data_IF_994612498117
#
_entry.id   IF_994612498117
#
_cell.length_a   1.000
_cell.length_b   1.000
_cell.length_c   1.000
_cell.angle_alpha   90.00
_cell.angle_beta   90.00
_cell.angle_gamma   90.00
#
_symmetry.space_group_name_H-M   'P 1'
#
loop_
_entity.id
_entity.type
_entity.pdbx_description
1 polymer ?
#
# COMPACT_ATOMS: atom_id res chain seq x y z
N UNK A 1 -47.51 -2.79 -43.90
CA UNK A 1 -45.82 -3.36 -43.31
C UNK A 1 -45.98 -2.83 -42.07
N UNK A 2 -46.06 -3.10 -41.16
CA UNK A 2 -46.10 -2.92 -39.38
C UNK A 2 -44.10 -3.34 -39.12
N UNK A 3 -43.79 -2.31 -38.97
CA UNK A 3 -42.33 -2.48 -38.04
C UNK A 3 -42.78 -3.00 -36.82
N UNK A 4 -42.41 -3.95 -36.31
CA UNK A 4 -42.20 -4.40 -34.90
C UNK A 4 -40.96 -3.94 -34.65
N UNK A 5 -40.95 -2.73 -33.63
CA UNK A 5 -39.52 -1.93 -33.11
C UNK A 5 -38.90 -3.25 -32.41
N UNK A 6 -38.26 -3.58 -32.18
CA UNK A 6 -37.71 -4.46 -30.50
C UNK A 6 -37.64 -3.79 -30.04
N UNK A 7 -38.03 -2.75 -28.87
CA UNK A 7 -37.61 -2.60 -27.68
C UNK A 7 -36.79 -3.34 -26.63
N UNK A 8 -35.41 -3.14 -26.70
CA UNK A 8 -34.68 -4.52 -26.42
C UNK A 8 -34.84 -3.67 -24.92
N UNK A 9 -35.47 -4.08 -23.77
CA UNK A 9 -35.58 -3.81 -22.77
C UNK A 9 -34.47 -3.82 -21.80
N UNK A 10 -33.14 -2.92 -22.36
CA UNK A 10 -31.73 -3.20 -21.76
C UNK A 10 -31.66 -2.73 -20.35
N UNK A 11 -32.08 -3.38 -19.50
CA UNK A 11 -32.01 -2.94 -18.35
C UNK A 11 -30.27 -2.62 -17.87
N UNK A 12 -30.50 -1.15 -16.97
CA UNK A 12 -29.65 -0.56 -16.81
C UNK A 12 -28.82 -2.13 -15.56
N UNK A 13 -27.56 -2.55 -15.92
CA UNK A 13 -26.73 -3.56 -15.07
C UNK A 13 -27.09 -2.98 -13.42
N UNK A 14 -27.00 -3.68 -12.50
CA UNK A 14 -27.40 -3.38 -11.16
C UNK A 14 -25.89 -2.68 -11.07
N UNK A 15 -25.90 -2.25 -9.58
CA UNK A 15 -24.86 -1.42 -9.16
C UNK A 15 -23.21 -2.30 -8.93
N UNK A 16 -23.56 -3.70 -8.55
CA UNK A 16 -22.90 -4.46 -8.38
C UNK A 16 -22.46 -5.64 -9.17
N UNK A 17 -22.82 -5.07 -10.50
CA UNK A 17 -22.70 -5.63 -11.47
C UNK A 17 -21.67 -4.73 -12.53
N UNK A 18 -21.66 -3.38 -12.17
CA UNK A 18 -20.95 -2.55 -12.66
C UNK A 18 -19.63 -2.09 -12.37
N UNK A 19 -19.91 -2.53 -10.97
CA UNK A 19 -18.70 -2.37 -10.04
C UNK A 19 -17.25 -4.16 -10.51
N UNK A 20 -18.01 -5.23 -10.56
CA UNK A 20 -17.47 -6.38 -10.93
C UNK A 20 -17.13 -6.19 -12.07
N UNK A 21 -17.84 -5.97 -13.53
CA UNK A 21 -17.49 -5.24 -14.49
C UNK A 21 -16.05 -4.72 -14.84
N UNK A 22 -16.06 -3.71 -14.22
CA UNK A 22 -14.79 -2.52 -13.76
C UNK A 22 -13.65 -3.03 -13.36
N UNK A 23 -13.98 -3.85 -12.07
CA UNK A 23 -12.71 -4.32 -11.38
C UNK A 23 -12.19 -5.98 -12.49
N UNK A 24 -12.96 -6.48 -13.27
CA UNK A 24 -12.56 -7.21 -14.03
C UNK A 24 -11.85 -7.16 -14.99
N UNK A 25 -12.00 -5.84 -15.96
CA UNK A 25 -11.53 -5.19 -16.80
C UNK A 25 -10.12 -4.22 -16.29
N UNK A 26 -9.96 -3.71 -15.10
CA UNK A 26 -9.00 -2.66 -15.03
C UNK A 26 -8.33 -3.72 -13.78
N UNK A 27 -8.50 -5.10 -13.69
CA UNK A 27 -7.29 -5.48 -13.10
C UNK A 27 -6.74 -6.44 -14.44
N UNK A 28 -7.60 -7.08 -15.51
CA UNK A 28 -7.09 -7.26 -17.11
C UNK A 28 -5.87 -6.06 -17.37
N UNK A 29 -6.16 -4.92 -17.24
CA UNK A 29 -5.19 -3.85 -17.72
C UNK A 29 -4.28 -3.60 -16.67
N UNK A 30 -4.44 -3.58 -15.63
CA UNK A 30 -2.61 -4.10 -14.73
C UNK A 30 -1.97 -5.08 -14.93
N UNK A 31 -2.62 -6.28 -15.37
CA UNK A 31 -1.70 -7.31 -14.95
C UNK A 31 -1.06 -7.64 -16.76
N UNK A 32 -2.03 -6.85 -17.81
CA UNK A 32 -0.83 -6.73 -18.74
C UNK A 32 -0.16 -5.16 -18.79
N UNK A 33 -0.04 -4.48 -18.03
CA UNK A 33 0.35 -3.52 -17.88
C UNK A 33 2.36 -3.28 -17.85
N UNK A 34 2.93 -2.63 -18.37
CA UNK A 34 4.41 -2.41 -17.78
C UNK A 34 4.49 -1.90 -16.64
N UNK A 35 3.45 -1.27 -16.05
CA UNK A 35 3.80 -1.44 -14.34
C UNK A 35 4.25 -2.35 -13.83
N UNK A 36 2.69 -3.13 -13.89
CA UNK A 36 2.78 -4.66 -13.31
C UNK A 36 4.32 -5.34 -13.06
N UNK A 37 4.56 -5.49 -14.52
CA UNK A 37 6.26 -5.87 -14.45
C UNK A 37 7.49 -5.91 -14.19
N UNK A 38 7.12 -4.06 -14.14
CA UNK A 38 8.38 -3.04 -13.70
C UNK A 38 8.44 -3.63 -11.98
N UNK A 39 6.97 -3.50 -11.08
CA UNK A 39 7.11 -3.52 -9.88
C UNK A 39 7.37 -4.99 -9.60
N UNK A 40 7.02 -5.89 -10.38
CA UNK A 40 7.33 -7.29 -10.12
C UNK A 40 9.02 -7.34 -9.74
N UNK A 41 9.59 -6.70 -11.47
CA UNK A 41 11.03 -7.13 -11.11
C UNK A 41 11.65 -6.12 -10.16
N UNK A 42 11.02 -4.99 -9.77
CA UNK A 42 11.79 -4.24 -8.22
C UNK A 42 11.14 -5.00 -7.42
N UNK A 43 10.81 -5.89 -7.29
CA UNK A 43 10.35 -6.64 -5.75
C UNK A 43 11.05 -7.92 -5.78
N UNK A 44 11.33 -8.42 -6.87
CA UNK A 44 12.03 -9.66 -7.27
C UNK A 44 13.97 -9.34 -6.97
N UNK A 45 14.02 -7.68 -7.41
CA UNK A 45 15.33 -7.38 -7.24
C UNK A 45 15.70 -6.92 -6.09
N UNK A 46 14.56 -6.72 -4.70
CA UNK A 46 15.20 -6.66 -3.92
C UNK A 46 14.75 -7.41 -2.92
N UNK A 47 14.35 -8.97 -3.11
CA UNK A 47 14.11 -10.22 -2.65
C UNK A 47 15.42 -10.89 -3.08
N UNK A 48 15.86 -10.98 -4.12
CA UNK A 48 17.58 -11.20 -4.67
C UNK A 48 18.21 -10.63 -4.13
N UNK A 49 18.66 -9.37 -3.98
CA UNK A 49 19.75 -8.84 -3.21
C UNK A 49 19.52 -8.88 -1.18
N UNK A 50 18.21 -8.91 -1.20
CA UNK A 50 18.25 -9.82 0.77
C UNK A 50 18.68 -10.85 0.82
N UNK A 51 18.57 -11.86 -0.46
CA UNK A 51 18.89 -13.21 -0.37
C UNK A 51 20.24 -13.59 -0.57
N UNK A 52 21.05 -12.93 -1.68
CA UNK A 52 22.00 -12.70 -1.51
C UNK A 52 22.89 -11.63 -0.38
N UNK A 53 22.32 -10.72 0.53
CA UNK A 53 22.88 -10.54 1.32
C UNK A 53 22.85 -11.49 2.73
N UNK A 54 22.12 -11.90 2.76
CA UNK A 54 21.84 -13.30 3.95
C UNK A 54 22.67 -14.56 3.66
N UNK A 55 22.74 -15.08 2.22
CA UNK A 55 23.58 -16.02 1.64
C UNK A 55 25.07 -15.53 2.10
N UNK A 56 25.33 -14.87 1.45
CA UNK A 56 26.97 -14.15 1.24
C UNK A 56 27.89 -13.94 2.59
N UNK A 57 27.02 -12.74 3.12
CA UNK A 57 27.36 -12.29 4.57
C UNK A 57 27.14 -12.71 5.78
N UNK A 58 26.12 -13.80 5.66
CA UNK A 58 25.54 -13.81 7.31
C UNK A 58 25.50 -13.15 8.41
N UNK A 59 24.59 -12.41 7.89
CA UNK A 59 24.43 -11.22 9.29
C UNK A 59 23.75 -11.70 10.45
N UNK A 60 24.19 -11.48 11.33
CA UNK A 60 23.98 -11.88 12.61
C UNK A 60 22.25 -11.39 13.29
N UNK A 61 22.07 -10.22 12.67
CA UNK A 61 20.90 -9.41 12.58
C UNK A 61 19.62 -10.44 12.48
N UNK A 62 19.86 -11.28 11.08
CA UNK A 62 18.91 -11.87 10.33
C UNK A 62 19.36 -13.45 10.89
N UNK A 63 20.21 -14.00 11.33
CA UNK A 63 20.21 -15.85 11.62
C UNK A 63 20.52 -15.53 12.63
N UNK A 64 20.26 -14.86 13.80
CA UNK A 64 20.07 -14.81 15.46
C UNK A 64 19.01 -15.87 15.77
N UNK A 65 18.24 -15.29 14.68
CA UNK A 65 16.44 -16.68 15.03
C UNK A 65 14.98 -16.36 13.98
N UNK A 66 14.71 -17.46 14.02
CA UNK A 66 13.52 -17.22 12.87
C UNK A 66 12.72 -15.98 13.04
N UNK A 67 12.62 -15.68 14.45
CA UNK A 67 11.91 -14.11 14.07
C UNK A 67 13.21 -12.78 13.97
N UNK A 68 14.23 -13.03 14.09
CA UNK A 68 15.27 -11.64 13.74
C UNK A 68 14.96 -11.91 12.17
N UNK A 69 14.84 -12.80 11.95
CA UNK A 69 15.22 -13.49 10.14
C UNK A 69 14.07 -12.67 9.41
N UNK A 70 13.00 -12.93 10.00
CA UNK A 70 11.13 -12.33 9.41
C UNK A 70 11.32 -11.04 9.67
N UNK A 71 11.82 -10.37 11.01
CA UNK A 71 12.11 -8.67 11.30
C UNK A 71 12.67 -8.37 10.43
N UNK A 72 14.33 -8.47 10.54
CA UNK A 72 15.19 -7.70 9.27
C UNK A 72 14.80 -8.52 7.91
N UNK A 73 14.10 -9.55 7.22
CA UNK A 73 13.80 -9.56 5.91
C UNK A 73 12.70 -8.28 5.51
N UNK A 74 11.99 -9.09 6.09
CA UNK A 74 10.12 -8.83 5.73
C UNK A 74 10.15 -7.19 6.34
N UNK A 75 10.10 -7.02 7.97
CA UNK A 75 9.79 -5.81 8.53
C UNK A 75 10.19 -4.63 8.13
N UNK A 76 11.17 -4.70 7.77
CA UNK A 76 12.39 -3.42 6.94
C UNK A 76 11.98 -3.42 5.46
N UNK A 77 11.30 -4.13 4.69
CA UNK A 77 11.31 -3.77 3.68
C UNK A 77 9.88 -3.82 2.92
N UNK A 78 8.80 -4.49 3.68
CA UNK A 78 7.56 -4.49 2.98
C UNK A 78 6.74 -3.68 3.18
N UNK A 79 6.97 -2.31 3.63
CA UNK A 79 6.64 -1.07 3.92
C UNK A 79 7.24 -0.25 2.50
N UNK A 80 8.10 -0.74 2.34
CA UNK A 80 8.76 0.02 0.36
C UNK A 80 7.57 -1.18 -0.62
N UNK A 81 7.77 -1.91 -0.45
CA UNK A 81 7.10 -2.52 -1.42
C UNK A 81 5.35 -2.34 -1.21
N UNK A 82 4.83 -2.14 -0.55
CA UNK A 82 3.58 -1.51 -0.07
C UNK A 82 3.28 0.16 -0.57
N UNK A 83 4.16 0.74 -0.30
CA UNK A 83 4.33 1.86 -0.88
C UNK A 83 4.25 1.84 -2.86
N UNK A 84 5.05 1.21 -2.97
CA UNK A 84 4.98 1.29 -4.34
C UNK A 84 4.02 0.82 -5.47
N UNK A 85 3.52 -0.08 -4.48
CA UNK A 85 2.52 -0.88 -4.80
C UNK A 85 1.39 -0.13 -5.77
N UNK A 86 1.00 0.56 -4.07
CA UNK A 86 -0.32 1.71 -4.04
C UNK A 86 -0.01 2.72 -4.80
N UNK A 87 1.01 3.46 -5.24
CA UNK A 87 1.77 4.38 -6.44
C UNK A 87 1.73 3.85 -7.45
N UNK A 88 1.81 2.87 -7.53
CA UNK A 88 2.08 2.11 -8.82
C UNK A 88 0.53 1.51 -9.32
N UNK A 89 -0.23 1.09 -8.70
CA UNK A 89 -1.72 1.19 -8.88
C UNK A 89 -2.68 1.56 -8.79
N UNK A 90 -2.77 2.98 -8.03
CA UNK A 90 -3.39 3.94 -6.81
C UNK A 90 -3.29 4.72 -7.79
N UNK A 91 -1.89 5.68 -7.98
CA UNK A 91 -1.64 6.85 -8.14
C UNK A 91 -1.85 7.62 -8.96
N UNK A 92 -2.37 7.01 -10.76
CA UNK A 92 -3.10 7.03 -11.78
C UNK A 92 -4.26 6.71 -12.57
N UNK A 93 -4.92 5.87 -11.36
CA UNK A 93 -5.86 5.13 -11.33
C UNK A 93 -7.35 6.36 -11.65
N UNK A 94 -7.73 7.19 -10.92
CA UNK A 94 -8.80 7.86 -11.02
C UNK A 94 -8.04 9.31 -12.05
N UNK A 95 -6.93 9.78 -12.00
CA UNK A 95 -6.60 11.57 -12.21
C UNK A 95 -5.62 10.69 -14.21
N UNK A 96 -5.48 9.55 -14.32
CA UNK A 96 -5.75 9.04 -15.63
C UNK A 96 -6.42 9.10 -16.96
N UNK A 97 -7.93 8.74 -16.15
CA UNK A 97 -9.29 9.32 -17.02
C UNK A 97 -9.03 10.40 -17.23
N UNK A 98 -9.03 11.54 -16.19
CA UNK A 98 -8.97 13.04 -16.90
C UNK A 98 -7.79 13.26 -17.97
N UNK A 99 -6.78 12.47 -17.73
CA UNK A 99 -5.70 13.67 -18.40
C UNK A 99 -5.68 12.49 -20.19
N UNK A 100 -6.59 11.32 -20.16
CA UNK A 100 -6.60 10.56 -21.05
C UNK A 100 -7.90 10.78 -21.83
N UNK A 101 -8.52 11.87 -21.43
CA UNK A 101 -10.24 11.97 -21.51
C UNK A 101 -10.92 10.99 -22.24
N UNK A 102 -10.42 9.97 -20.95
CA UNK A 102 -11.01 8.45 -21.40
C UNK A 102 -12.76 8.72 -20.74
N UNK A 103 -12.76 9.22 -19.44
CA UNK A 103 -13.49 9.30 -19.03
C UNK A 103 -15.37 9.96 -19.97
N UNK A 104 -14.63 10.72 -20.67
CA UNK A 104 -15.89 10.79 -21.52
C UNK A 104 -16.28 9.55 -22.34
N UNK A 105 -15.95 8.96 -22.53
CA UNK A 105 -16.85 7.66 -23.19
C UNK A 105 -17.86 6.49 -22.16
N UNK A 106 -17.22 6.74 -20.81
CA UNK A 106 -18.20 6.73 -19.50
C UNK A 106 -19.83 7.60 -19.47
N UNK A 107 -19.57 8.68 -19.93
CA UNK A 107 -20.74 9.76 -19.78
C UNK A 107 -22.13 9.09 -21.27
N UNK A 108 -21.99 8.63 -21.94
CA UNK A 108 -23.34 8.16 -22.40
C UNK A 108 -23.58 6.56 -21.87
N UNK A 109 -22.94 6.20 -20.85
CA UNK A 109 -23.51 5.18 -20.36
C UNK A 109 -23.75 4.92 -18.82
N UNK A 110 -24.85 4.71 -18.57
CA UNK A 110 -25.55 4.42 -17.27
C UNK A 110 -24.60 3.79 -16.50
N UNK A 111 -23.55 3.94 -16.10
CA UNK A 111 -22.78 3.70 -15.38
C UNK A 111 -22.38 4.86 -13.67
N UNK A 112 -22.76 4.32 -12.83
CA UNK A 112 -22.44 4.94 -11.76
C UNK A 112 -20.98 5.28 -11.11
N UNK A 113 -20.41 6.45 -11.02
CA UNK A 113 -19.10 6.98 -10.98
C UNK A 113 -18.55 6.47 -9.90
N UNK A 114 -19.10 6.26 -8.56
CA UNK A 114 -18.91 5.18 -7.20
C UNK A 114 -18.48 3.94 -7.49
N UNK A 115 -19.21 3.50 -8.67
CA UNK A 115 -19.07 1.96 -8.92
C UNK A 115 -17.93 1.69 -9.73
N UNK A 116 -17.59 2.54 -10.75
CA UNK A 116 -16.16 2.61 -11.05
C UNK A 116 -15.15 3.43 -10.39
N UNK A 117 -15.01 4.10 -9.08
CA UNK A 117 -14.36 3.98 -8.39
C UNK A 117 -13.92 3.11 -7.65
N UNK A 118 -14.98 2.36 -6.84
CA UNK A 118 -14.77 1.03 -6.18
C UNK A 118 -14.40 0.10 -6.78
N UNK A 119 -14.69 -0.36 -8.10
CA UNK A 119 -14.48 -1.68 -9.13
C UNK A 119 -12.69 -1.08 -9.70
N UNK A 120 -12.27 -0.16 -9.49
CA UNK A 120 -11.22 -0.17 -9.87
C UNK A 120 -9.76 0.45 -9.26
N UNK A 121 -10.61 0.39 -7.39
CA UNK A 121 -9.79 0.32 -6.02
C UNK A 121 -9.39 -0.81 -5.73
N UNK A 122 -10.63 -1.95 -6.21
CA UNK A 122 -10.68 -3.33 -5.71
C UNK A 122 -9.53 -4.14 -7.05
N UNK A 123 -9.41 -3.60 -7.94
CA UNK A 123 -8.41 -4.43 -8.91
C UNK A 123 -7.44 -3.51 -8.61
N UNK A 124 -7.06 -2.69 -8.47
CA UNK A 124 -5.80 -1.61 -7.46
C UNK A 124 -5.18 -3.09 -6.39
N UNK A 125 -6.35 -3.28 -5.54
CA UNK A 125 -5.65 -3.64 -4.51
C UNK A 125 -5.80 -5.33 -4.67
N UNK A 126 -6.41 -5.92 -5.43
CA UNK A 126 -5.85 -7.16 -5.95
C UNK A 126 -4.47 -7.75 -6.94
N UNK A 127 -4.27 -6.22 -7.52
CA UNK A 127 -2.89 -6.33 -8.33
C UNK A 127 -1.80 -6.50 -7.48
N UNK A 128 -2.12 -5.51 -6.51
CA UNK A 128 -1.14 -5.21 -5.27
C UNK A 128 -0.86 -6.44 -4.65
N UNK A 129 -1.84 -6.75 -4.29
CA UNK A 129 -1.69 -8.06 -2.92
C UNK A 129 -1.23 -9.12 -3.81
N UNK A 130 -1.52 -9.58 -4.89
CA UNK A 130 -0.44 -10.08 -6.11
C UNK A 130 0.79 -9.80 -5.72
N UNK A 131 1.44 -8.80 -6.10
CA UNK A 131 2.91 -8.29 -5.51
C UNK A 131 3.40 -8.50 -4.30
N UNK A 132 2.62 -8.08 -3.67
CA UNK A 132 2.58 -8.67 -2.07
C UNK A 132 3.21 -10.08 -2.03
N UNK A 133 1.96 -11.16 -2.22
CA UNK A 133 2.35 -12.27 -2.54
C UNK A 133 3.58 -12.82 -2.79
N UNK A 134 4.14 -12.22 -3.65
CA UNK A 134 5.24 -12.60 -4.21
C UNK A 134 6.65 -12.48 -3.55
N UNK A 135 6.03 -11.35 -2.56
CA UNK A 135 7.16 -11.04 -1.87
C UNK A 135 7.16 -11.42 -0.19
N UNK A 136 6.09 -12.05 0.06
CA UNK A 136 5.80 -12.99 0.63
C UNK A 136 6.20 -14.61 0.80
N UNK A 137 6.30 -14.76 -0.46
CA UNK A 137 6.28 -16.13 -0.77
C UNK A 137 7.70 -16.59 -0.43
N UNK A 138 8.94 -15.23 -1.22
CA UNK A 138 10.17 -15.46 -1.44
C UNK A 138 10.76 -15.23 -0.06
N UNK A 139 9.93 -14.87 1.20
CA UNK A 139 10.76 -14.30 2.53
C UNK A 139 10.42 -15.67 3.08
N UNK A 140 8.81 -16.59 2.82
CA UNK A 140 8.65 -17.84 3.51
C UNK A 140 9.69 -18.88 2.66
N UNK A 141 10.45 -18.81 1.47
CA UNK A 141 11.08 -19.44 0.96
C UNK A 141 12.62 -19.49 1.27
N UNK A 142 12.91 -18.66 1.50
CA UNK A 142 14.48 -18.27 2.06
C UNK A 142 14.44 -18.14 3.81
N UNK A 143 13.20 -18.07 4.90
CA UNK A 143 13.24 -18.53 6.17
C UNK A 143 13.32 -20.01 6.27
N UNK A 144 12.28 -20.34 5.49
CA UNK A 144 12.19 -22.03 5.38
C UNK A 144 13.77 -22.69 5.07
N UNK A 145 14.71 -22.26 4.11
CA UNK A 145 15.94 -22.44 3.76
C UNK A 145 17.14 -22.73 5.28
N UNK A 146 16.78 -21.33 5.62
CA UNK A 146 17.77 -21.24 6.92
C UNK A 146 17.03 -21.42 8.07
N UNK A 147 16.12 -21.77 8.82
CA UNK A 147 15.31 -22.15 9.98
C UNK A 147 14.89 -23.35 9.87
N UNK A 148 14.07 -23.93 8.37
CA UNK A 148 13.33 -25.32 8.51
C UNK A 148 11.77 -24.84 8.37
N UNK A 149 10.92 -25.83 8.90
CA UNK A 149 9.61 -25.38 8.63
C UNK A 149 9.09 -24.60 9.52
N UNK A 150 9.91 -23.61 10.82
CA UNK A 150 9.14 -23.20 11.82
C UNK A 150 9.39 -21.63 11.41
N UNK A 151 7.89 -21.60 10.84
CA UNK A 151 7.64 -20.37 10.52
C UNK A 151 6.39 -19.74 11.48
N UNK A 152 7.28 -18.27 12.20
CA UNK A 152 6.92 -17.79 13.77
C UNK A 152 5.26 -17.46 13.32
N UNK A 153 4.46 -17.81 14.20
CA UNK A 153 3.05 -17.22 14.46
C UNK A 153 2.79 -15.50 13.77
N UNK A 154 3.74 -15.16 15.00
CA UNK A 154 3.68 -13.49 14.26
C UNK A 154 3.75 -12.75 12.95
N UNK A 155 4.56 -13.70 12.15
CA UNK A 155 4.78 -13.66 11.07
C UNK A 155 3.36 -13.54 10.21
N UNK A 156 2.63 -14.46 10.22
CA UNK A 156 1.06 -14.42 10.28
C UNK A 156 0.51 -12.84 9.84
N UNK A 157 0.43 -12.19 11.38
CA UNK A 157 -0.35 -11.68 11.85
C UNK A 157 0.41 -10.16 10.86
N UNK A 158 1.73 -10.28 11.25
CA UNK A 158 2.40 -9.10 10.31
C UNK A 158 2.08 -8.85 8.86
N UNK A 159 1.91 -10.50 8.54
CA UNK A 159 1.34 -9.77 6.82
C UNK A 159 -0.13 -9.92 6.73
N UNK A 160 -0.67 -9.89 7.70
CA UNK A 160 -2.06 -9.47 7.79
C UNK A 160 -2.46 -7.91 8.22
N UNK A 161 -1.47 -7.53 8.86
CA UNK A 161 -0.70 -5.87 9.28
C UNK A 161 -0.70 -5.37 8.01
N UNK A 162 0.24 -5.69 6.93
CA UNK A 162 0.40 -5.18 6.00
C UNK A 162 -0.17 -5.51 4.76
N UNK A 163 -1.30 -6.30 5.03
CA UNK A 163 -2.71 -6.57 3.75
C UNK A 163 -3.72 -5.10 4.28
N UNK A 164 -3.97 -4.64 5.87
CA UNK A 164 -4.52 -3.91 5.86
C UNK A 164 -3.96 -2.50 5.36
N UNK A 165 -2.39 -2.31 5.65
CA UNK A 165 -2.02 -1.28 5.44
C UNK A 165 -1.65 -1.24 3.94
N UNK A 166 -1.85 -1.82 3.09
CA UNK A 166 -1.97 -1.94 1.86
C UNK A 166 -3.28 -1.05 1.42
N UNK A 167 -4.38 -1.44 1.97
CA UNK A 167 -5.61 -0.85 2.21
C UNK A 167 -5.82 0.21 1.78
N UNK A 168 -5.21 0.94 2.92
CA UNK A 168 -4.85 2.03 3.88
C UNK A 168 -4.40 3.41 2.60
N UNK A 169 -3.14 2.69 2.39
CA UNK A 169 -1.92 3.39 1.36
C UNK A 169 -2.87 3.79 -0.06
N UNK A 170 -3.55 2.54 -0.32
CA UNK A 170 -4.60 2.33 -1.97
C UNK A 170 -5.67 3.58 -1.22
N UNK A 171 -6.33 3.58 -0.50
CA UNK A 171 -7.23 4.64 -0.16
C UNK A 171 -6.46 6.28 0.01
N UNK A 172 -5.23 6.31 -0.05
CA UNK A 172 -4.43 7.35 -0.10
C UNK A 172 -4.17 7.90 -1.55
N UNK A 173 -3.52 7.26 -1.83
CA UNK A 173 -2.93 7.03 -3.78
C UNK A 173 -4.37 7.27 -4.12
N UNK A 174 -5.42 6.51 -4.44
CA UNK A 174 -7.01 6.94 -4.76
C UNK A 174 -7.36 8.47 -4.58
N UNK A 175 -7.10 8.98 -3.24
CA UNK A 175 -7.34 10.36 -3.19
C UNK A 175 -6.84 11.21 -3.62
N UNK A 176 -5.17 11.30 -4.19
CA UNK A 176 -4.69 12.07 -4.48
C UNK A 176 -4.41 12.03 -6.04
N UNK A 177 -4.20 10.74 -6.47
CA UNK A 177 -5.69 10.88 -7.97
C UNK A 177 -6.59 11.21 -8.07
N UNK A 178 -7.72 11.35 -7.27
CA UNK A 178 -9.20 12.12 -7.21
C UNK A 178 -8.45 13.14 -7.15
N UNK A 179 -7.68 13.97 -6.61
CA UNK A 179 -7.40 15.95 -6.60
C UNK A 179 -6.72 15.90 -7.67
N UNK A 180 -5.68 15.18 -8.21
CA UNK A 180 -5.13 15.81 -9.70
C UNK A 180 -5.87 15.26 -10.52
N UNK A 181 -5.71 16.57 -11.94
CA UNK A 181 -6.17 16.35 -13.54
C UNK A 181 -4.86 15.85 -13.87
N UNK A 182 -3.49 15.62 -13.60
CA UNK A 182 -2.59 14.66 -14.68
C UNK A 182 -2.25 13.83 -13.72
N UNK A 183 -1.65 12.64 -14.43
CA UNK A 183 -1.34 11.26 -13.46
C UNK A 183 0.06 11.59 -13.05
N UNK A 184 1.34 12.01 -13.95
CA UNK A 184 2.62 12.46 -13.26
C UNK A 184 2.67 13.19 -12.10
N UNK A 185 1.94 14.21 -11.93
CA UNK A 185 1.57 15.04 -10.60
C UNK A 185 0.92 13.83 -9.48
N UNK A 186 0.20 13.43 -10.00
CA UNK A 186 -0.42 12.63 -8.41
C UNK A 186 0.41 11.33 -8.01
N UNK A 187 0.89 10.71 -8.87
CA UNK A 187 2.32 9.87 -8.91
C UNK A 187 3.17 10.30 -8.14
N UNK A 188 3.93 11.54 -8.87
CA UNK A 188 5.05 12.41 -7.92
C UNK A 188 4.71 12.78 -6.41
N UNK A 189 3.58 13.53 -5.98
CA UNK A 189 3.08 14.05 -5.09
C UNK A 189 3.29 12.75 -4.42
N UNK A 190 2.48 11.62 -4.64
CA UNK A 190 2.07 10.62 -3.82
C UNK A 190 3.81 9.72 -3.32
N UNK A 191 4.80 9.57 -3.89
CA UNK A 191 5.83 8.96 -3.76
C UNK A 191 6.58 10.00 -3.09
N UNK A 192 6.64 11.25 -3.10
CA UNK A 192 7.46 12.42 -2.31
C UNK A 192 6.81 12.28 -0.60
N UNK A 193 5.28 12.32 -1.07
CA UNK A 193 5.19 11.84 0.52
C UNK A 193 5.35 11.33 1.42
N UNK A 194 5.33 9.71 0.69
CA UNK A 194 5.41 8.49 1.29
C UNK A 194 7.17 8.38 1.88
N UNK A 195 7.62 8.51 0.90
CA UNK A 195 9.32 8.30 0.96
C UNK A 195 9.83 9.34 2.02
N UNK A 196 9.46 10.61 1.67
CA UNK A 196 10.62 11.99 2.42
C UNK A 196 9.67 12.67 3.04
N UNK A 197 8.62 13.30 2.90
CA UNK A 197 7.91 14.27 3.72
C UNK A 197 7.08 13.36 5.36
N UNK A 198 6.73 12.24 5.08
CA UNK A 198 6.23 11.45 6.09
C UNK A 198 7.15 10.69 7.24
N UNK A 199 8.60 10.68 6.31
CA UNK A 199 9.54 10.21 7.13
C UNK A 199 10.18 11.05 8.40
N UNK A 200 10.06 12.37 7.16
CA UNK A 200 10.94 13.65 7.59
C UNK A 200 10.24 14.05 8.92
N UNK A 201 8.69 14.38 8.73
CA UNK A 201 7.66 14.91 9.49
C UNK A 201 8.16 13.92 10.79
N UNK A 202 7.71 12.44 10.57
CA UNK A 202 7.74 11.66 12.12
C UNK A 202 8.91 11.71 12.84
N UNK A 203 9.82 11.80 12.13
CA UNK A 203 11.57 12.50 12.46
C UNK A 203 11.50 13.24 13.54
N UNK A 204 11.35 15.06 13.01
CA UNK A 204 11.51 15.87 13.52
C UNK A 204 10.28 15.95 14.62
N UNK A 205 9.03 15.04 14.41
CA UNK A 205 8.00 15.20 15.36
C UNK A 205 8.62 14.52 16.98
N UNK A 206 9.06 13.35 16.27
CA UNK A 206 9.63 12.46 17.56
C UNK A 206 11.10 12.97 18.17
N UNK A 207 11.65 13.99 17.71
CA UNK A 207 13.20 14.12 17.80
C UNK A 207 13.52 15.82 18.55
N UNK A 208 12.77 16.76 17.27
CA UNK A 208 12.25 18.29 18.21
C UNK A 208 11.18 18.11 19.62
N UNK A 209 10.20 17.96 18.74
CA UNK A 209 9.00 18.03 19.82
C UNK A 209 8.64 17.39 20.42
N UNK A 210 9.57 16.17 20.63
CA UNK A 210 9.82 14.65 21.86
C UNK A 210 7.64 14.62 21.56
N UNK A 211 7.24 14.70 21.07
CA UNK A 211 5.84 13.94 20.84
C UNK A 211 5.71 12.98 20.24
N UNK A 212 4.46 12.26 20.18
CA UNK A 212 4.56 10.58 20.12
C UNK A 212 3.76 11.21 18.41
N UNK A 213 4.33 10.66 16.77
CA UNK A 213 3.62 11.05 15.90
C UNK A 213 2.30 10.25 15.77
N UNK A 214 1.05 9.58 16.19
CA UNK A 214 0.44 9.43 16.22
C UNK A 214 -1.34 9.78 14.97
N UNK A 215 -0.66 11.03 14.05
CA UNK A 215 -1.65 11.09 13.33
C UNK A 215 -0.82 10.97 11.86
N UNK A 216 0.27 10.10 11.87
CA UNK A 216 1.07 9.90 10.91
C UNK A 216 0.63 8.24 10.39
N UNK A 217 0.60 7.81 9.08
CA UNK A 217 0.12 6.90 8.66
C UNK A 217 1.40 6.03 8.34
N UNK A 218 2.41 6.09 8.23
CA UNK A 218 3.55 5.37 8.46
C UNK A 218 3.97 5.46 10.03
N UNK A 219 3.91 5.66 10.88
CA UNK A 219 3.58 5.64 12.33
C UNK A 219 2.62 4.30 12.63
N UNK A 220 1.55 4.05 12.19
CA UNK A 220 0.87 3.61 12.20
C UNK A 220 0.92 2.25 11.47
N UNK A 221 1.86 2.27 10.48
CA UNK A 221 2.43 0.90 9.48
C UNK A 221 3.72 -0.08 10.46
N UNK A 222 4.40 0.75 11.57
CA UNK A 222 5.23 0.12 12.50
C UNK A 222 4.58 -1.00 13.19
N UNK A 223 3.63 -1.49 12.95
CA UNK A 223 3.00 -2.61 13.80
C UNK A 223 3.18 -3.69 12.91
N UNK A 224 3.53 -3.81 11.49
CA UNK A 224 4.08 -4.90 10.70
C UNK A 224 5.48 -5.04 11.22
N UNK A 225 6.13 -4.40 11.05
CA UNK A 225 7.41 -4.79 11.60
C UNK A 225 7.73 -4.79 13.62
N UNK A 226 6.82 -4.71 13.93
CA UNK A 226 6.93 -4.32 15.65
C UNK A 226 6.66 -5.82 15.96
N UNK A 227 5.85 -6.41 15.60
CA UNK A 227 4.65 -7.83 15.65
C UNK A 227 5.72 -8.81 15.48
N UNK A 228 6.93 -8.17 14.88
CA UNK A 228 8.08 -9.61 14.89
C UNK A 228 9.59 -9.15 15.73
N UNK A 229 9.32 -8.41 16.73
CA UNK A 229 9.93 -8.24 17.85
C UNK A 229 9.45 -8.96 18.92
N UNK A 230 10.24 -9.75 19.77
CA UNK A 230 9.82 -10.14 21.15
C UNK A 230 10.79 -10.40 22.20
N UNK A 231 10.30 -9.34 23.04
CA UNK A 231 9.42 -8.85 23.52
C UNK A 231 9.03 -7.48 22.54
N UNK A 232 7.18 -7.21 22.55
CA UNK A 232 7.52 -6.41 22.01
C UNK A 232 7.87 -4.64 22.01
N UNK A 233 8.20 -4.09 21.44
CA UNK A 233 9.14 -2.90 21.67
C UNK A 233 8.63 -1.77 22.80
N UNK A 234 9.01 -1.41 23.73
CA UNK A 234 8.47 -0.66 24.48
C UNK A 234 7.92 0.69 23.69
N UNK A 235 7.36 1.79 23.70
CA UNK A 235 6.36 2.92 23.31
C UNK A 235 6.86 3.98 23.07
N UNK A 236 8.48 4.16 23.73
CA UNK A 236 9.36 5.33 23.59
C UNK A 236 10.83 4.10 24.04
N UNK A 237 11.48 4.54 22.73
CA UNK A 237 13.12 4.39 23.42
C UNK A 237 14.14 6.03 22.85
N UNK A 238 14.98 5.82 23.98
CA UNK A 238 15.87 6.57 23.34
C UNK A 238 17.03 5.67 23.17
N UNK A 239 17.58 5.88 22.15
CA UNK A 239 19.11 5.76 21.76
C UNK A 239 20.29 6.76 22.22
N UNK A 240 21.22 6.94 22.41
CA UNK A 240 22.45 7.39 22.53
C UNK A 240 23.18 7.49 21.85
N UNK A 241 23.96 8.29 20.61
CA UNK A 241 25.20 8.13 19.95
C UNK A 241 26.31 9.28 20.03
N UNK A 242 27.53 8.85 19.60
CA UNK A 242 28.82 9.49 19.84
C UNK A 242 29.51 9.57 21.24
N UNK A 243 31.02 9.99 21.34
CA UNK A 243 31.44 9.82 22.04
C UNK A 243 30.86 10.93 23.02
N UNK A 244 30.46 10.40 24.28
CA UNK A 244 30.09 10.86 25.47
C UNK A 244 28.21 11.07 25.58
N UNK A 245 27.58 10.79 24.25
CA UNK A 245 26.38 10.33 24.43
C UNK A 245 25.65 11.74 24.22
N UNK A 246 26.37 12.42 23.59
CA UNK A 246 25.82 13.72 23.15
C UNK A 246 24.79 13.92 22.05
N UNK A 247 24.25 13.10 21.42
CA UNK A 247 23.31 12.88 20.68
C UNK A 247 22.33 11.74 20.68
N UNK A 248 20.97 12.55 21.32
CA UNK A 248 20.23 11.31 21.72
C UNK A 248 18.87 11.24 20.12
N UNK A 249 18.05 9.85 20.24
CA UNK A 249 17.18 9.69 19.31
C UNK A 249 16.25 9.04 19.54
N UNK A 250 15.34 9.99 19.99
CA UNK A 250 13.86 9.73 20.48
C UNK A 250 12.99 8.70 19.61
N UNK A 251 12.87 7.02 19.69
CA UNK A 251 11.76 6.47 18.66
C UNK A 251 10.58 5.96 19.56
N UNK A 252 9.58 6.31 18.95
CA UNK A 252 8.34 5.73 19.13
C UNK A 252 7.62 4.38 18.78
N UNK A 253 7.02 3.89 19.17
CA UNK A 253 6.42 2.78 18.66
C UNK A 253 5.22 2.28 18.94
N UNK A 254 4.39 2.59 17.75
CA UNK A 254 3.08 1.86 18.36
C UNK A 254 2.51 0.98 18.63
N UNK A 255 1.51 0.93 20.15
CA UNK A 255 1.26 -0.13 19.91
C UNK A 255 -0.03 -0.71 18.99
N UNK A 256 -0.56 -2.50 18.38
CA UNK A 256 -1.02 -2.85 17.82
C UNK A 256 -2.20 -2.49 17.40
N UNK A 257 -3.55 -2.10 18.64
CA UNK A 257 -4.68 -1.50 18.60
C UNK A 257 -4.57 -0.23 18.11
N UNK A 258 -4.02 0.85 18.71
CA UNK A 258 -3.64 1.98 17.94
C UNK A 258 -2.55 2.12 16.24
N UNK A 259 -2.13 1.40 16.26
CA UNK A 259 -1.73 1.48 14.88
C UNK A 259 -2.78 1.08 13.96
N UNK A 260 -3.48 0.12 14.17
CA UNK A 260 -4.80 -0.62 13.53
C UNK A 260 -5.84 0.50 13.15
N UNK A 261 -5.71 1.37 14.41
CA UNK A 261 -6.82 2.23 14.51
C UNK A 261 -6.53 3.44 13.31
N UNK A 262 -5.27 3.63 13.44
CA UNK A 262 -4.83 4.91 12.86
C UNK A 262 -4.84 4.43 11.07
N UNK A 263 -4.24 3.28 10.79
CA UNK A 263 -4.46 2.47 9.33
C UNK A 263 -6.03 2.61 8.91
N UNK A 264 -7.11 2.17 10.58
CA UNK A 264 -8.43 2.03 9.58
C UNK A 264 -9.17 3.34 9.47
N UNK A 265 -8.88 4.90 10.04
CA UNK A 265 -9.14 5.94 10.04
C UNK A 265 -8.48 6.62 8.76
N UNK A 266 -7.24 6.38 8.52
CA UNK A 266 -6.58 6.58 6.86
C UNK A 266 -7.23 6.15 5.89
N UNK A 267 -7.99 4.86 5.87
CA UNK A 267 -8.09 4.07 4.39
C UNK A 267 -9.85 4.36 5.10
N UNK A 268 -10.63 5.04 5.67
CA UNK A 268 -11.89 5.30 5.61
C UNK A 268 -12.02 6.58 5.27
N UNK A 269 -11.28 7.25 6.11
CA UNK A 269 -11.32 8.67 5.07
C UNK A 269 -10.65 9.15 3.91
N UNK A 270 -9.35 8.70 3.75
CA UNK A 270 -8.88 8.77 2.40
C UNK A 270 -10.01 8.00 1.04
N UNK A 271 -10.79 7.19 1.34
CA UNK A 271 -11.49 6.32 0.29
C UNK A 271 -12.63 7.17 0.18
N UNK A 272 -13.58 7.56 1.39
CA UNK A 272 -14.80 8.33 1.14
C UNK A 272 -14.04 9.91 0.54
N UNK A 273 -13.01 10.75 0.50
CA UNK A 273 -12.51 11.50 0.21
C UNK A 273 -12.50 11.46 -1.30
N UNK A 274 -11.56 10.64 -1.29
CA UNK A 274 -11.06 10.06 -3.07
C UNK A 274 -12.66 10.16 -3.56
N UNK A 275 -13.38 9.21 -3.20
CA UNK A 275 -14.75 9.12 -3.98
C UNK A 275 -15.30 10.44 -3.84
N UNK A 276 -15.90 11.20 -2.97
CA UNK A 276 -16.55 12.43 -3.13
C UNK A 276 -16.35 13.27 -4.14
N UNK A 277 -14.60 13.07 -4.15
CA UNK A 277 -13.83 14.35 -4.95
C UNK A 277 -14.09 13.74 -6.50
N UNK A 278 -13.82 12.43 -6.94
CA UNK A 278 -14.34 12.15 -7.88
C UNK A 278 -15.89 12.14 -8.54
N UNK A 279 -17.00 12.08 -7.69
CA UNK A 279 -18.45 12.12 -7.62
C UNK A 279 -18.32 13.83 -8.21
N UNK A 280 -17.64 14.94 -7.59
CA UNK A 280 -18.00 16.05 -7.83
C UNK A 280 -16.81 16.68 -8.66
N UNK A 281 -16.09 16.34 -9.34
CA UNK A 281 -15.29 16.46 -10.47
C UNK A 281 -15.71 16.41 -11.97
N UNK A 282 -16.15 17.79 -12.48
CA UNK A 282 -16.39 18.09 -14.01
C UNK A 282 -15.21 17.67 -15.17
N UNK A 283 -15.64 16.57 -16.01
CA UNK A 283 -14.77 16.46 -16.90
C UNK A 283 -14.49 17.70 -18.13
N UNK A 284 -13.83 19.09 -17.43
CA UNK A 284 -13.77 20.08 -18.22
C UNK A 284 -12.86 19.93 -18.99
#
# INVERSE_FOLDING_TARGET
MSETGIVSNNKVPSSMTQVGITMKYTFLDYFRSRRFFILLAITLLISALLTFIVGYYRPASFLSSDLSFYGSWWGNSVTFVIVLSGVFFGGDAISGEFQNKTGYFGIPNPIRRSSIYIGKWLAAFIAATAILGVFTAITVGNGLYYFGLNVPYQFGESVLFAWFYLAAVLGFTFFFSSLFKSSSMSILVTIILFLFVFTLIQTLVANLVKIEPWFMLTYGAQIVGNILTVPYPPRSSVTSFGPGGHVTLTTYNVPVPEGLAIIGLYFIITTILGLVLFERKEFT
#
